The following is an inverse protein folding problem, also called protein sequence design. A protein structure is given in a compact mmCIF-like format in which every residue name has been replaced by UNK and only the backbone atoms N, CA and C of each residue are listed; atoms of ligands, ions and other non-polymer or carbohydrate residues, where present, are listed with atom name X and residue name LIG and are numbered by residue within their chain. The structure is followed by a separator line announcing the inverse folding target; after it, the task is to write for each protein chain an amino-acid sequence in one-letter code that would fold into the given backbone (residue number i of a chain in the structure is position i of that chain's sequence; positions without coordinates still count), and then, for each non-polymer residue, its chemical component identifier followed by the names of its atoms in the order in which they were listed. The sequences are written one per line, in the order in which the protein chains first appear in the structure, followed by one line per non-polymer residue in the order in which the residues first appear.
data_IF_606294114599
#
_entry.id   IF_606294114599
#
_cell.length_a   1.000
_cell.length_b   1.000
_cell.length_c   1.000
_cell.angle_alpha   90.00
_cell.angle_beta   90.00
_cell.angle_gamma   90.00
#
_symmetry.space_group_name_H-M   'P 1'
#
loop_
_entity.id
_entity.type
_entity.pdbx_description
1 polymer ?
#
# COMPACT_ATOMS: atom_id res chain seq x y z
N UNK A 1 -0.72 11.40 -4.47
CA UNK A 1 0.74 10.88 -4.24
C UNK A 1 1.70 11.97 -5.21
N UNK A 2 2.89 11.45 -5.04
CA UNK A 2 4.63 12.33 -5.44
C UNK A 2 4.16 12.77 -6.35
N UNK A 3 3.86 12.05 -7.54
CA UNK A 3 3.47 12.56 -9.22
C UNK A 3 2.82 13.49 -9.29
N UNK A 4 1.85 13.53 -8.24
CA UNK A 4 0.32 14.35 -8.86
C UNK A 4 -0.68 14.08 -9.89
N UNK A 5 -0.61 12.72 -10.23
CA UNK A 5 -1.10 12.35 -11.38
C UNK A 5 -2.29 11.25 -10.83
N UNK A 6 -3.03 10.99 -12.08
CA UNK A 6 -4.18 10.01 -11.56
C UNK A 6 -3.97 8.50 -11.60
N UNK A 7 -4.10 7.58 -10.75
CA UNK A 7 -4.06 6.13 -10.69
C UNK A 7 -4.57 5.13 -11.86
N UNK A 8 -3.48 5.51 -13.11
CA UNK A 8 -4.33 4.98 -14.05
C UNK A 8 -3.09 4.21 -14.69
N UNK A 9 -2.02 4.01 -14.09
CA UNK A 9 -0.55 2.74 -14.07
C UNK A 9 -0.16 3.50 -15.26
N UNK A 10 0.44 4.92 -14.86
CA UNK A 10 0.93 5.75 -15.18
C UNK A 10 2.81 5.82 -14.74
N UNK A 11 2.17 5.66 -13.26
CA UNK A 11 3.94 5.55 -12.49
C UNK A 11 4.67 4.05 -13.10
N UNK A 12 6.08 4.59 -12.52
CA UNK A 12 7.10 3.50 -12.88
C UNK A 12 7.40 2.76 -12.21
N UNK A 13 8.16 1.55 -11.93
CA UNK A 13 8.50 0.86 -10.25
C UNK A 13 10.07 2.07 -10.10
N UNK A 14 10.35 3.02 -10.66
CA UNK A 14 11.30 3.53 -10.22
C UNK A 14 10.72 4.80 -9.36
N UNK A 15 9.84 5.45 -9.63
CA UNK A 15 8.92 5.78 -8.92
C UNK A 15 8.76 6.05 -7.76
N UNK A 16 7.86 4.14 -7.40
CA UNK A 16 7.74 3.62 -6.25
C UNK A 16 8.94 3.13 -5.78
N UNK A 17 10.07 2.60 -6.21
CA UNK A 17 11.72 2.27 -5.66
C UNK A 17 11.92 3.74 -5.21
N UNK A 18 11.65 5.08 -5.52
CA UNK A 18 12.47 5.99 -4.87
C UNK A 18 11.84 6.17 -3.26
N UNK A 19 10.57 6.29 -3.77
CA UNK A 19 9.39 6.50 -1.85
C UNK A 19 9.78 5.41 -0.75
N UNK A 20 9.86 4.17 -1.60
CA UNK A 20 10.09 3.11 -0.70
C UNK A 20 11.27 3.40 0.30
N UNK A 21 12.31 3.45 -0.73
CA UNK A 21 13.98 4.07 -0.14
C UNK A 21 13.87 4.85 0.79
N UNK A 22 12.98 6.00 0.76
CA UNK A 22 12.82 7.64 0.90
C UNK A 22 12.29 7.18 2.56
N UNK A 23 11.09 6.00 2.56
CA UNK A 23 10.94 5.49 4.23
C UNK A 23 11.17 4.58 4.84
N UNK A 24 12.36 3.60 4.20
CA UNK A 24 12.91 2.59 4.52
C UNK A 24 14.08 2.70 5.28
N UNK A 25 14.85 3.76 4.51
CA UNK A 25 16.25 4.33 5.02
C UNK A 25 15.70 4.88 6.39
N UNK A 26 14.83 5.54 6.61
CA UNK A 26 14.39 6.15 8.12
C UNK A 26 13.19 5.84 9.40
N UNK A 27 13.12 4.63 8.87
CA UNK A 27 11.73 4.37 9.44
C UNK A 27 11.90 2.51 9.40
N UNK A 28 11.94 1.38 10.64
CA UNK A 28 12.12 0.59 10.72
C UNK A 28 10.38 -0.13 10.43
N UNK A 29 9.66 0.42 10.41
CA UNK A 29 8.83 -0.40 10.44
C UNK A 29 8.23 -1.06 9.39
N UNK A 30 8.00 -2.33 8.97
CA UNK A 30 7.66 -2.91 7.62
C UNK A 30 6.70 -2.33 6.47
N UNK A 31 7.17 -2.21 5.54
CA UNK A 31 6.66 -1.04 4.50
C UNK A 31 5.89 -2.14 3.80
N UNK A 32 4.80 -2.11 3.39
CA UNK A 32 4.22 -3.44 2.29
C UNK A 32 3.57 -2.41 0.97
N UNK A 33 3.96 -2.47 0.03
CA UNK A 33 4.20 -1.90 -1.30
C UNK A 33 3.00 -2.66 -2.50
N UNK A 34 2.55 -1.29 -3.17
CA UNK A 34 1.47 -1.77 -4.05
C UNK A 34 2.01 -1.82 -5.15
N UNK A 35 2.18 -3.02 -5.97
CA UNK A 35 3.18 -2.68 -7.10
C UNK A 35 2.38 -3.25 -8.54
N UNK A 36 0.66 -2.46 -8.61
CA UNK A 36 -0.10 -2.90 -9.57
C UNK A 36 0.32 -4.07 -10.28
N UNK A 37 0.49 -4.59 -11.35
CA UNK A 37 0.60 -5.86 -12.29
C UNK A 37 2.05 -6.08 -12.12
N UNK A 38 3.10 -5.20 -11.76
CA UNK A 38 4.47 -5.96 -11.66
C UNK A 38 5.03 -5.65 -12.77
N UNK A 39 4.73 -3.85 -12.87
CA UNK A 39 5.35 -3.26 -13.87
C UNK A 39 6.19 -3.49 -14.71
N UNK A 40 5.56 -4.26 -15.83
CA UNK A 40 5.48 -5.06 -17.22
C UNK A 40 4.95 -6.32 -17.72
N UNK A 41 4.79 -6.52 -19.04
CA UNK A 41 3.78 -7.57 -19.16
C UNK A 41 4.37 -9.34 -19.61
N UNK A 42 5.56 -8.77 -18.85
CA UNK A 42 6.24 -10.34 -18.84
C UNK A 42 6.99 -11.01 -17.16
N UNK A 43 6.97 -12.75 -17.08
CA UNK A 43 7.51 -12.77 -15.54
C UNK A 43 8.54 -12.06 -15.56
N UNK A 44 9.64 -11.81 -16.17
CA UNK A 44 10.41 -11.03 -16.07
C UNK A 44 10.85 -9.71 -15.06
N UNK A 45 9.37 -9.16 -15.76
CA UNK A 45 9.85 -7.79 -15.26
C UNK A 45 9.08 -7.70 -14.27
N UNK A 46 8.07 -8.86 -13.38
CA UNK A 46 7.63 -9.36 -12.22
C UNK A 46 9.17 -9.41 -11.06
N UNK A 47 9.66 -10.18 -11.81
CA UNK A 47 10.98 -11.23 -11.05
C UNK A 47 11.69 -9.61 -10.97
N UNK A 48 11.64 -8.67 -11.81
CA UNK A 48 12.53 -7.37 -11.69
C UNK A 48 12.15 -6.63 -10.16
N UNK A 49 10.98 -6.66 -10.19
CA UNK A 49 10.14 -5.36 -9.25
C UNK A 49 10.39 -6.18 -7.90
N UNK A 50 10.34 -7.88 -7.48
CA UNK A 50 10.34 -8.24 -6.71
C UNK A 50 11.42 -8.30 -5.65
N UNK A 51 12.91 -8.18 -6.94
CA UNK A 51 13.87 -8.61 -6.27
C UNK A 51 14.61 -6.90 -5.91
N UNK A 52 14.23 -5.95 -6.76
CA UNK A 52 14.58 -4.30 -6.53
C UNK A 52 13.80 -4.43 -5.45
N UNK A 53 12.27 -4.65 -4.92
CA UNK A 53 11.71 -4.39 -3.08
C UNK A 53 12.49 -4.26 -2.39
N UNK A 54 12.65 -6.06 -2.10
CA UNK A 54 13.34 -6.72 -1.47
C UNK A 54 14.44 -5.63 -0.97
N UNK A 55 15.12 -5.42 -1.96
CA UNK A 55 16.76 -4.56 -2.19
C UNK A 55 16.59 -3.45 -1.37
N UNK A 56 15.67 -2.71 -1.75
CA UNK A 56 14.90 -1.49 -1.66
C UNK A 56 14.61 -1.33 -0.13
N UNK A 57 14.34 -2.49 0.55
CA UNK A 57 13.93 -2.95 1.90
C UNK A 57 12.28 -2.83 2.30
N UNK A 58 11.89 -3.13 1.50
CA UNK A 58 10.35 -3.54 1.32
C UNK A 58 10.09 -4.67 2.30
N UNK A 59 9.04 -4.97 2.91
CA UNK A 59 9.04 -6.30 3.66
C UNK A 59 7.59 -6.87 3.13
N UNK A 60 6.95 -6.23 2.27
CA UNK A 60 5.59 -7.07 1.36
C UNK A 60 5.45 -6.52 0.25
N UNK A 61 4.87 -6.47 -0.64
CA UNK A 61 4.32 -6.51 -1.72
C UNK A 61 3.08 -6.96 -1.88
N UNK A 62 1.87 -6.40 -2.80
CA UNK A 62 0.69 -6.95 -3.27
C UNK A 62 0.88 -6.70 -4.85
N UNK A 63 0.34 -8.01 -5.42
CA UNK A 63 0.29 -7.96 -7.25
C UNK A 63 -1.18 -8.27 -7.33
N UNK A 64 -1.82 -7.34 -8.26
CA UNK A 64 -3.53 -7.56 -8.68
C UNK A 64 -3.15 -8.26 -10.36
N UNK A 65 -4.83 -9.00 -10.58
CA UNK A 65 -4.94 -9.68 -11.59
C UNK A 65 -5.79 -9.00 -12.91
N UNK A 66 -5.36 -7.33 -13.10
CA UNK A 66 -6.14 -6.40 -13.83
C UNK A 66 -5.21 -6.69 -15.31
N UNK A 67 -5.64 -5.90 -16.03
CA UNK A 67 -5.07 -6.24 -17.26
C UNK A 67 -4.21 -4.61 -17.03
N UNK A 68 -3.11 -4.70 -17.81
CA UNK A 68 -1.99 -3.27 -17.74
C UNK A 68 -2.30 -2.21 -17.65
N UNK A 69 -3.48 -1.65 -18.39
CA UNK A 69 -4.27 -0.98 -17.76
C UNK A 69 -5.06 -0.30 -16.91
N UNK A 70 -4.77 -0.65 -15.96
CA UNK A 70 -5.42 -0.88 -14.69
C UNK A 70 -6.13 0.31 -14.08
N UNK A 71 -7.29 0.27 -13.51
CA UNK A 71 -8.46 1.34 -12.85
C UNK A 71 -8.27 1.17 -11.57
N UNK A 72 -8.18 2.01 -10.73
CA UNK A 72 -8.91 2.19 -9.36
C UNK A 72 -9.76 1.50 -8.68
N UNK A 73 -9.53 -0.08 -7.95
CA UNK A 73 -10.75 -0.94 -7.50
C UNK A 73 -11.85 -0.57 -6.94
N UNK A 74 -12.09 0.68 -6.62
CA UNK A 74 -13.75 1.00 -6.37
C UNK A 74 -14.65 1.55 -7.63
N UNK A 75 -13.52 1.54 -8.88
CA UNK A 75 -14.36 2.36 -10.06
C UNK A 75 -15.23 1.21 -10.88
N UNK A 76 -15.96 1.37 -11.77
CA UNK A 76 -16.33 0.40 -13.02
C UNK A 76 -15.80 0.13 -13.85
N UNK A 77 -15.94 -0.75 -14.85
CA UNK A 77 -15.20 -1.21 -15.86
C UNK A 77 -14.03 -1.17 -16.05
N UNK A 78 -13.40 -2.23 -14.76
CA UNK A 78 -12.48 -2.91 -14.60
C UNK A 78 -12.57 -4.05 -15.68
N UNK A 79 -11.20 -4.56 -15.97
CA UNK A 79 -11.23 -5.75 -17.24
C UNK A 79 -9.44 -6.77 -15.95
N UNK A 80 -10.07 -8.00 -15.56
CA UNK A 80 -9.11 -8.62 -15.03
C UNK A 80 -8.60 -9.82 -15.88
N UNK A 81 -7.22 -9.77 -16.11
CA UNK A 81 -7.02 -11.37 -16.63
C UNK A 81 -7.46 -12.86 -16.29
N UNK A 82 -7.32 -13.61 -17.53
CA UNK A 82 -7.47 -14.97 -17.01
C UNK A 82 -7.04 -15.75 -15.45
N UNK A 83 -7.21 -16.39 -14.75
CA UNK A 83 -7.24 -16.77 -13.75
C UNK A 83 -5.57 -17.47 -14.51
N UNK A 84 -5.47 -18.36 -14.94
CA UNK A 84 -4.29 -18.75 -15.23
C UNK A 84 -2.77 -17.89 -15.25
N UNK A 85 -3.15 -16.47 -15.99
CA UNK A 85 -2.69 -15.31 -16.29
C UNK A 85 -1.81 -14.67 -14.68
N UNK A 86 -3.40 -14.49 -13.74
CA UNK A 86 -2.75 -14.21 -12.49
C UNK A 86 -2.01 -15.08 -12.15
N UNK A 87 -2.17 -16.57 -12.03
CA UNK A 87 -1.48 -17.51 -11.31
C UNK A 87 0.27 -17.47 -11.67
N UNK A 88 0.32 -17.17 -13.22
CA UNK A 88 1.78 -17.19 -13.57
C UNK A 88 2.16 -15.99 -13.15
N UNK A 89 1.63 -14.87 -12.68
CA UNK A 89 2.24 -13.67 -12.71
C UNK A 89 2.49 -14.27 -11.32
N UNK A 90 1.54 -14.47 -9.83
CA UNK A 90 1.91 -14.88 -8.50
C UNK A 90 3.45 -15.64 -8.45
N UNK A 91 3.53 -16.90 -9.16
CA UNK A 91 4.29 -17.62 -9.58
C UNK A 91 5.86 -17.11 -9.32
N UNK A 92 5.25 -15.97 -10.64
CA UNK A 92 7.00 -15.40 -11.23
C UNK A 92 7.27 -14.25 -9.97
N UNK A 93 6.20 -14.09 -8.95
CA UNK A 93 7.15 -12.84 -8.08
C UNK A 93 7.76 -13.77 -6.93
N UNK A 94 6.42 -14.98 -6.33
CA UNK A 94 6.78 -15.88 -5.57
C UNK A 94 8.16 -16.35 -5.51
N UNK A 95 8.55 -17.32 -6.95
CA UNK A 95 9.91 -17.61 -7.02
C UNK A 95 10.88 -16.70 -7.42
N UNK A 96 10.70 -15.28 -7.69
CA UNK A 96 11.99 -14.01 -7.54
C UNK A 96 11.99 -13.88 -5.93
N UNK A 97 11.30 -14.31 -4.99
CA UNK A 97 11.82 -13.85 -3.68
C UNK A 97 13.46 -14.13 -3.28
N UNK A 98 14.04 -13.19 -3.20
CA UNK A 98 15.71 -13.29 -2.43
C UNK A 98 15.77 -13.33 -1.18
N UNK A 99 14.35 -13.13 0.03
CA UNK A 99 14.31 -12.82 0.85
C UNK A 99 12.92 -13.94 1.36
N UNK A 100 12.98 -15.14 1.60
CA UNK A 100 12.02 -16.42 1.98
C UNK A 100 11.09 -15.70 3.44
N UNK A 101 11.12 -14.30 3.82
CA UNK A 101 10.25 -13.59 4.74
C UNK A 101 9.23 -12.84 3.88
N UNK A 102 10.12 -12.32 2.93
CA UNK A 102 9.55 -11.21 2.38
C UNK A 102 8.01 -11.85 1.70
N UNK A 103 6.88 -11.14 2.22
CA UNK A 103 5.57 -11.29 2.40
C UNK A 103 4.91 -10.94 1.07
N UNK A 104 4.44 -12.15 0.14
CA UNK A 104 3.57 -11.53 -1.15
C UNK A 104 2.07 -11.62 -1.29
N UNK A 105 1.55 -10.86 -1.43
CA UNK A 105 -0.31 -10.58 -1.58
C UNK A 105 -0.63 -10.93 -2.74
N UNK A 106 -2.08 -11.31 -3.02
CA UNK A 106 -2.25 -11.82 -4.38
C UNK A 106 -3.57 -10.63 -4.11
N UNK A 107 -3.87 -9.64 -4.93
CA UNK A 107 -4.67 -8.65 -4.64
C UNK A 107 -5.81 -9.29 -6.11
N UNK A 108 -7.03 -9.47 -5.74
CA UNK A 108 -8.57 -9.84 -6.87
C UNK A 108 -9.32 -9.07 -7.09
N UNK A 109 -9.12 -8.31 -7.93
CA UNK A 109 -10.59 -7.40 -8.60
C UNK A 109 -12.11 -8.61 -8.86
N UNK A 110 -11.86 -9.55 -9.20
CA UNK A 110 -12.93 -10.25 -9.57
C UNK A 110 -14.38 -10.10 -8.94
N UNK A 111 -14.64 -10.06 -7.58
CA UNK A 111 -16.30 -10.09 -6.85
C UNK A 111 -17.10 -9.21 -7.89
N UNK A 112 -15.99 -8.04 -8.33
CA UNK A 112 -17.68 -7.10 -8.88
C UNK A 112 -17.82 -7.48 -10.35
N UNK A 113 -16.81 -8.50 -11.00
CA UNK A 113 -17.14 -9.04 -12.27
C UNK A 113 -17.89 -9.97 -12.43
N UNK A 114 -17.18 -11.11 -11.33
CA UNK A 114 -17.19 -12.57 -11.74
C UNK A 114 -17.88 -13.00 -10.46
N UNK A 115 -18.41 -12.48 -9.37
CA UNK A 115 -19.03 -12.60 -8.20
C UNK A 115 -18.62 -13.11 -7.25
N UNK A 116 -18.41 -13.60 -5.64
CA UNK A 116 -17.88 -14.18 -4.75
C UNK A 116 -17.49 -15.28 -5.15
N UNK A 117 -17.97 -16.13 -5.32
CA UNK A 117 -17.51 -17.46 -5.72
C UNK A 117 -16.12 -17.98 -6.17
N UNK A 118 -16.31 -16.82 -7.52
CA UNK A 118 -15.33 -17.02 -8.55
C UNK A 118 -14.13 -16.48 -8.21
N UNK A 119 -14.16 -15.34 -7.64
CA UNK A 119 -13.29 -14.53 -6.58
C UNK A 119 -12.47 -15.61 -5.44
N UNK A 120 -12.76 -16.37 -4.97
CA UNK A 120 -12.72 -16.82 -4.30
C UNK A 120 -12.05 -18.26 -4.49
N UNK A 121 -12.13 -19.03 -5.56
CA UNK A 121 -11.69 -19.40 -6.14
C UNK A 121 -10.11 -19.10 -6.93
N UNK A 122 -10.28 -18.53 -7.39
CA UNK A 122 -9.09 -17.35 -8.19
C UNK A 122 -8.03 -17.04 -6.73
N UNK A 123 -8.49 -16.89 -5.83
CA UNK A 123 -7.40 -16.66 -4.40
C UNK A 123 -7.24 -17.84 -3.93
N UNK A 124 -7.61 -18.94 -4.09
CA UNK A 124 -7.38 -20.20 -3.79
C UNK A 124 -5.83 -20.34 -4.66
N UNK A 125 -6.39 -20.73 -6.09
CA UNK A 125 -5.18 -21.03 -7.17
C UNK A 125 -4.17 -19.81 -6.83
N UNK A 126 -4.61 -18.06 -6.26
CA UNK A 126 -2.77 -17.66 -6.26
C UNK A 126 -2.26 -18.21 -5.11
N UNK A 127 -3.00 -18.91 -3.91
CA UNK A 127 -2.23 -19.79 -2.84
C UNK A 127 -1.68 -20.25 -3.07
N UNK A 128 -2.13 -21.21 -3.51
CA UNK A 128 -1.50 -22.94 -4.82
C UNK A 128 -0.39 -22.08 -5.15
N UNK A 129 -0.29 -20.76 -5.80
CA UNK A 129 0.60 -20.04 -6.45
C UNK A 129 1.80 -20.01 -6.35
N UNK A 130 2.03 -19.92 -4.69
CA UNK A 130 2.84 -18.95 -3.81
C UNK A 130 2.39 -17.59 -3.48
N UNK A 131 0.67 -17.41 -3.26
CA UNK A 131 0.99 -15.88 -2.36
C UNK A 131 0.44 -16.64 -0.56
N UNK A 132 1.42 -15.56 -0.19
CA UNK A 132 1.69 -15.54 1.53
C UNK A 132 -0.21 -14.96 2.34
N UNK A 133 -0.71 -13.88 1.26
CA UNK A 133 -1.83 -13.60 1.47
C UNK A 133 -2.80 -13.00 0.72
N UNK A 134 -4.20 -12.73 0.64
CA UNK A 134 -5.37 -12.39 -0.13
C UNK A 134 -5.75 -11.25 0.20
N UNK A 135 -5.25 -10.23 -1.00
CA UNK A 135 -6.24 -8.63 -0.71
C UNK A 135 -7.35 -8.78 -1.65
N UNK A 136 -8.87 -9.41 -1.12
CA UNK A 136 -9.73 -9.05 -1.15
C UNK A 136 -11.15 -7.53 -2.01
N UNK A 137 -10.19 -7.54 -2.66
CA UNK A 137 -10.64 -5.94 -3.14
C UNK A 137 -12.68 -5.77 -3.45
N UNK A 138 -13.10 -5.01 -2.85
CA UNK A 138 -14.57 -4.59 -3.03
C UNK A 138 -15.32 -5.75 -2.16
N UNK A 139 -14.90 -6.68 -1.29
CA UNK A 139 -15.83 -7.12 -0.40
C UNK A 139 -16.80 -6.22 0.28
N UNK A 140 -17.89 -5.91 0.12
CA UNK A 140 -18.60 -5.29 0.54
C UNK A 140 -19.30 -5.36 1.97
N UNK A 141 -19.47 -6.70 2.45
CA UNK A 141 -20.18 -7.29 3.96
C UNK A 141 -18.87 -8.29 4.82
N UNK A 142 -19.17 -8.13 6.03
CA UNK A 142 -18.77 -9.44 7.02
C UNK A 142 -18.15 -10.83 6.73
N UNK A 143 -20.01 -11.19 6.46
CA UNK A 143 -20.12 -12.44 5.56
C UNK A 143 -18.98 -12.83 4.48
N UNK A 144 -18.87 -12.03 3.49
CA UNK A 144 -18.23 -12.26 2.28
C UNK A 144 -16.23 -12.38 3.00
N UNK A 145 -16.43 -11.20 3.37
CA UNK A 145 -14.87 -11.61 4.66
C UNK A 145 -14.25 -13.27 5.26
N UNK A 146 -15.68 -13.55 5.58
CA UNK A 146 -15.30 -14.52 6.69
C UNK A 146 -15.53 -16.31 5.31
N UNK A 147 -16.06 -15.76 4.19
CA UNK A 147 -16.04 -16.65 3.18
C UNK A 147 -14.47 -16.81 2.64
N UNK A 148 -13.80 -15.96 2.50
CA UNK A 148 -12.71 -15.59 2.06
C UNK A 148 -11.62 -16.25 3.20
N UNK A 149 -11.75 -15.86 4.17
CA UNK A 149 -11.00 -16.28 5.55
C UNK A 149 -10.80 -17.89 5.65
N UNK A 150 -12.21 -18.25 5.49
CA UNK A 150 -12.45 -19.84 5.77
C UNK A 150 -11.82 -20.62 4.41
N UNK A 151 -12.28 -20.21 3.56
CA UNK A 151 -11.64 -20.89 1.98
C UNK A 151 -10.00 -20.80 1.99
N UNK A 152 -9.43 -19.89 1.86
CA UNK A 152 -8.36 -19.55 1.45
C UNK A 152 -6.89 -19.53 2.59
N UNK A 153 -7.16 -19.86 3.55
CA UNK A 153 -6.63 -20.34 4.98
C UNK A 153 -5.05 -19.91 5.32
N UNK A 154 -5.04 -18.51 4.18
CA UNK A 154 -4.16 -17.60 4.83
C UNK A 154 -4.28 -16.09 4.87
N UNK A 155 -3.91 -15.60 5.51
CA UNK A 155 -4.17 -13.92 5.69
C UNK A 155 -5.21 -13.30 5.23
N UNK A 156 -5.98 -12.77 4.97
CA UNK A 156 -6.95 -11.93 4.69
C UNK A 156 -6.65 -10.27 4.80
N UNK A 157 -6.58 -9.29 3.72
CA UNK A 157 -6.32 -8.28 3.98
C UNK A 157 -7.68 -7.85 3.39
N UNK A 158 -8.21 -6.69 4.59
CA UNK A 158 -9.61 -6.01 4.25
C UNK A 158 -8.89 -4.30 4.34
N UNK A 159 -9.12 -3.56 2.82
CA UNK A 159 -9.29 -2.75 2.36
C UNK A 159 -10.24 -1.24 3.03
N UNK A 160 -10.13 -0.33 4.07
CA UNK A 160 -10.92 0.23 4.53
C UNK A 160 -10.40 1.66 4.32
N UNK A 161 -10.86 1.93 2.69
CA UNK A 161 -10.65 3.18 2.13
C UNK A 161 -11.79 4.06 2.34
N UNK A 162 -11.86 5.02 2.22
CA UNK A 162 -12.64 6.09 2.49
C UNK A 162 -13.56 6.83 0.94
N UNK A 163 -14.78 6.72 0.77
CA UNK A 163 -15.39 7.34 -0.40
C UNK A 163 -15.56 6.03 -1.51
N UNK A 164 -15.56 4.76 -1.02
CA UNK A 164 -15.45 3.64 -1.83
C UNK A 164 -17.01 2.94 -1.36
N UNK A 165 -16.83 1.44 -2.05
CA UNK A 165 -18.14 0.87 -1.97
C UNK A 165 -17.63 -0.18 -0.29
N UNK A 166 -17.01 -0.04 -0.25
CA UNK A 166 -16.79 -1.31 1.01
C UNK A 166 -17.16 -0.33 2.42
N UNK A 167 -18.19 -0.48 3.19
CA UNK A 167 -18.14 -0.22 4.78
C UNK A 167 -17.40 0.35 5.48
N UNK A 168 -17.42 0.94 6.11
CA UNK A 168 -15.61 1.73 7.06
C UNK A 168 -15.69 0.37 8.50
N UNK A 169 -15.30 -0.57 8.51
CA UNK A 169 -16.09 -1.60 9.24
C UNK A 169 -14.26 -1.18 10.82
N UNK A 170 -14.66 -1.57 11.77
CA UNK A 170 -13.91 -1.64 12.63
C UNK A 170 -13.19 -2.68 12.57
N UNK A 171 -11.85 -2.39 13.57
CA UNK A 171 -10.96 -3.45 13.65
C UNK A 171 -11.92 -4.83 13.98
N UNK A 172 -12.34 -4.63 15.29
CA UNK A 172 -13.14 -5.93 16.27
C UNK A 172 -14.31 -6.39 15.21
N UNK A 173 -15.06 -5.95 14.23
CA UNK A 173 -15.66 -6.30 13.36
C UNK A 173 -14.93 -7.17 11.97
N UNK A 174 -14.17 -6.75 11.19
CA UNK A 174 -13.24 -7.41 10.81
C UNK A 174 -12.54 -8.56 11.34
N UNK A 175 -11.93 -8.47 12.86
CA UNK A 175 -11.28 -9.88 13.45
C UNK A 175 -12.52 -10.53 13.67
N UNK A 176 -13.68 -10.59 13.96
CA UNK A 176 -15.14 -11.22 13.98
C UNK A 176 -15.18 -12.22 12.64
N UNK A 177 -15.43 -11.86 11.33
CA UNK A 177 -15.01 -12.13 10.26
C UNK A 177 -13.80 -12.44 9.88
N UNK A 178 -12.36 -12.91 10.61
CA UNK A 178 -11.63 -13.68 10.47
C UNK A 178 -10.53 -12.99 9.31
N UNK A 179 -10.48 -12.09 9.28
CA UNK A 179 -9.76 -10.93 8.56
C UNK A 179 -8.38 -10.62 9.48
N UNK A 180 -7.51 -10.69 8.89
CA UNK A 180 -5.52 -10.51 9.50
C UNK A 180 -5.11 -9.22 9.69
N UNK A 181 -5.46 -8.57 8.34
CA UNK A 181 -5.12 -7.37 7.96
C UNK A 181 -5.78 -5.83 6.99
N UNK A 182 -6.24 -4.80 8.23
CA UNK A 182 -6.87 -4.00 8.03
C UNK A 182 -6.08 -1.90 7.16
N UNK A 183 -6.13 -2.43 6.43
CA UNK A 183 -5.45 -1.13 5.44
C UNK A 183 -6.04 -0.38 5.26
N UNK A 184 -6.03 1.35 5.76
CA UNK A 184 -6.26 2.50 5.58
C UNK A 184 -4.88 2.51 4.56
N UNK A 185 -5.45 2.82 3.65
CA UNK A 185 -4.16 3.00 2.16
C UNK A 185 -4.07 4.67 2.17
N UNK A 186 -5.26 5.45 2.57
CA UNK A 186 -4.92 6.89 1.69
C UNK A 186 -5.47 8.08 2.97
N UNK A 187 -5.85 7.75 4.01
CA UNK A 187 -6.77 8.46 5.36
C UNK A 187 -6.08 9.58 5.43
N UNK A 188 -4.29 9.39 5.83
CA UNK A 188 -3.79 10.32 6.35
C UNK A 188 -3.60 11.21 5.17
N UNK A 189 -3.38 10.87 4.10
CA UNK A 189 -3.14 11.64 2.88
C UNK A 189 -4.09 12.76 2.30
N UNK A 190 -5.63 12.21 2.54
CA UNK A 190 -6.69 12.72 2.74
C UNK A 190 -6.83 14.16 3.68
N UNK A 191 -6.79 13.77 4.82
CA UNK A 191 -6.11 15.24 5.44
C UNK A 191 -5.67 15.62 5.92
N UNK A 192 -4.35 15.53 5.26
CA UNK A 192 -2.81 16.16 4.62
C UNK A 192 -3.17 17.16 3.77
N UNK A 193 -4.33 16.82 2.82
CA UNK A 193 -4.27 17.49 1.92
C UNK A 193 -5.30 18.48 1.80
N UNK A 194 -6.34 18.17 2.63
CA UNK A 194 -7.40 19.21 3.00
C UNK A 194 -7.14 20.17 4.11
N UNK A 195 -5.82 19.93 5.02
CA UNK A 195 -5.25 20.95 5.88
C UNK A 195 -4.38 21.63 4.72
N UNK A 196 -3.51 21.65 4.12
CA UNK A 196 -2.37 22.44 3.07
C UNK A 196 -4.16 23.10 2.40
N UNK A 197 -4.90 22.48 1.76
CA UNK A 197 -5.45 23.17 0.96
C UNK A 197 -6.23 24.40 1.70
N UNK A 198 -6.84 24.13 3.15
CA UNK A 198 -7.10 25.46 4.33
C UNK A 198 -6.08 26.60 4.27
N UNK A 199 -4.83 26.14 4.79
CA UNK A 199 -3.84 27.11 4.32
C UNK A 199 -3.57 27.85 3.14
N UNK A 200 -3.49 27.22 2.52
CA UNK A 200 -3.34 27.92 0.95
C UNK A 200 -4.29 28.81 1.00
N UNK A 201 -5.65 28.54 0.76
CA UNK A 201 -6.99 29.23 0.49
C UNK A 201 -6.72 30.44 1.64
N UNK A 202 -6.59 30.57 2.85
CA UNK A 202 -6.43 31.17 4.01
C UNK A 202 -5.60 32.52 3.98
N UNK A 203 -4.08 32.07 2.77
CA UNK A 203 -2.93 32.79 2.92
C UNK A 203 -3.20 33.36 1.92
N UNK A 204 -4.19 32.88 0.57
CA UNK A 204 -4.23 33.66 -0.38
C UNK A 204 -5.34 35.06 -0.25
N UNK A 205 -6.64 34.57 0.65
CA UNK A 205 -7.57 35.17 1.09
C UNK A 205 -7.43 36.38 1.80
N UNK A 206 -6.25 35.69 3.07
CA UNK A 206 -6.12 36.65 4.33
C UNK A 206 -4.74 37.58 3.85
N UNK A 207 -4.22 37.56 2.93
CA UNK A 207 -2.98 37.68 2.77
C UNK A 207 -1.69 37.60 4.03
N UNK A 208 -1.71 36.50 4.91
CA UNK A 208 -1.05 36.03 5.96
C UNK A 208 -2.10 34.86 6.63
N UNK A 209 -1.30 33.87 7.11
CA UNK A 209 -1.43 32.43 7.66
C UNK A 209 -1.82 32.28 9.48
N UNK A 210 -2.16 33.86 9.86
CA UNK A 210 -2.58 34.15 11.43
C UNK A 210 -3.70 33.39 11.60
N UNK A 211 -4.50 33.37 11.33
CA UNK A 211 -5.89 32.67 11.61
C UNK A 211 -5.93 31.45 11.20
N UNK A 212 -4.45 30.52 11.12
CA UNK A 212 -4.77 28.28 10.74
C UNK A 212 -3.81 28.39 11.47
N UNK A 213 -2.93 29.50 12.10
CA UNK A 213 -1.93 28.68 13.02
C UNK A 213 -2.08 27.64 13.58
N UNK A 214 -3.19 27.36 14.66
CA UNK A 214 -3.61 26.06 15.58
C UNK A 214 -4.08 25.09 14.66
N UNK A 215 -4.25 25.27 13.72
CA UNK A 215 -4.39 23.87 12.81
C UNK A 215 -2.98 23.31 12.35
N UNK A 216 -1.34 23.78 12.02
CA UNK A 216 -0.28 23.22 12.12
C UNK A 216 0.17 22.60 13.51
N UNK A 217 1.16 21.43 13.01
CA UNK A 217 1.89 21.16 13.59
C UNK A 217 3.30 21.84 13.95
N UNK A 218 3.52 22.21 15.27
CA UNK A 218 4.34 23.11 16.13
C UNK A 218 5.75 22.96 15.35
N UNK A 219 6.81 23.79 15.94
CA UNK A 219 8.05 23.15 15.29
C UNK A 219 8.64 21.98 16.43
N UNK A 220 8.33 22.18 17.56
CA UNK A 220 8.74 20.94 18.72
C UNK A 220 7.85 19.76 18.01
N UNK A 221 7.44 19.73 17.83
CA UNK A 221 5.89 18.71 17.48
C UNK A 221 7.10 17.45 16.20
N UNK A 222 7.61 18.80 15.55
CA UNK A 222 8.48 18.62 14.20
C UNK A 222 9.95 17.86 14.90
N UNK A 223 10.08 18.42 15.43
CA UNK A 223 11.66 18.11 16.01
C UNK A 223 11.46 16.71 16.20
N UNK A 224 10.58 16.56 17.23
CA UNK A 224 10.60 15.25 18.41
C UNK A 224 10.07 13.77 17.28
N UNK A 225 9.42 14.59 15.98
CA UNK A 225 9.15 13.10 15.04
C UNK A 225 10.61 13.22 14.01
N UNK A 226 11.32 13.84 14.01
CA UNK A 226 12.77 13.55 13.08
C UNK A 226 13.68 13.68 13.62
N UNK A 227 13.64 13.16 15.60
CA UNK A 227 14.77 13.08 16.03
C UNK A 227 16.03 13.97 15.71
N UNK A 228 15.63 15.52 15.72
CA UNK A 228 16.47 16.62 15.48
C UNK A 228 17.70 16.69 16.55
N UNK A 229 17.33 16.74 17.72
CA UNK A 229 17.97 16.76 18.90
C UNK A 229 19.48 15.66 19.20
N UNK A 230 18.30 14.28 18.49
CA UNK A 230 19.85 13.22 18.45
C UNK A 230 20.96 13.46 17.32
N UNK A 231 20.71 14.24 16.57
CA UNK A 231 21.79 14.67 15.60
C UNK A 231 22.68 15.99 16.31
N UNK A 232 22.26 16.99 16.61
CA UNK A 232 22.77 17.50 16.81
C UNK A 232 23.75 17.71 18.24
N UNK A 233 22.76 16.83 19.09
CA UNK A 233 24.12 16.43 20.15
C UNK A 233 25.38 14.98 19.60
N UNK A 234 24.98 14.49 18.42
CA UNK A 234 26.51 13.84 18.08
C UNK A 234 27.16 15.06 17.49
N UNK A 235 26.74 15.73 16.66
CA UNK A 235 28.03 16.92 15.89
C UNK A 235 28.35 17.42 17.25
N UNK A 236 27.87 17.78 18.20
CA UNK A 236 28.86 18.26 19.68
C UNK A 236 29.79 17.75 19.80
N UNK A 237 29.12 16.27 19.95
CA UNK A 237 30.06 15.15 20.40
C UNK A 237 31.76 14.99 20.03
N UNK A 238 31.21 14.83 18.16
CA UNK A 238 32.05 15.24 17.05
C UNK A 238 33.71 16.26 17.24
N UNK A 239 32.84 17.00 17.69
CA UNK A 239 33.45 18.70 17.26
C UNK A 239 34.21 19.08 18.13
N UNK A 240 33.76 18.53 20.08
CA UNK A 240 34.39 18.71 21.01
C UNK A 240 35.36 17.72 21.04
N UNK A 241 35.43 16.51 20.60
CA UNK A 241 36.37 15.64 20.47
C UNK A 241 37.54 16.31 19.57
N UNK A 242 37.61 17.00 18.25
CA UNK A 242 38.81 17.43 17.52
C UNK A 242 39.41 18.50 18.12
N UNK A 243 38.99 19.46 19.16
CA UNK A 243 39.24 20.62 19.97
C UNK A 243 40.22 20.37 20.78
N UNK A 244 40.48 18.86 21.37
CA UNK A 244 41.56 18.50 22.13
C UNK A 244 42.27 17.85 21.99
#
# INVERSE_FOLDING_TARGET
GSLGLPDLGINTLEDVLVDVRRITDVCDLPLMVDIDTGFGPSAFNIARTVKSLIKAGAAACHIEDQVGAKRCGHRPGKEIVSQGEMVDRVKAAADAKTDPDFFLIARTDAIQMEGVDAAIERAIACVEAGADGIFAEAAYDLPTYKRFADAVKVPVLANITEFGATPLFSRDELASAGVAIQLFPLSAFRAANKAAENVYEAIRRDGHQRNVVDAMQTREELYDRIGYHAFEAQLDKVFAQKGA
#
